data_IF_469766245838
#
_entry.id   IF_469766245838
#
_cell.length_a   1.000
_cell.length_b   1.000
_cell.length_c   1.000
_cell.angle_alpha   90.00
_cell.angle_beta   90.00
_cell.angle_gamma   90.00
#
_symmetry.space_group_name_H-M   'P 1'
#
loop_
_entity.id
_entity.type
_entity.pdbx_description
1 polymer ?
#
# COMPACT_ATOMS: atom_id res chain seq x y z
N UNK A 1 -1.11 -17.56 -13.42
CA UNK A 1 -1.84 -17.17 -12.45
C UNK A 1 -2.41 -18.29 -12.00
N UNK A 2 -2.85 -19.81 -12.34
CA UNK A 2 -3.04 -20.37 -11.02
C UNK A 2 -2.14 -21.22 -9.99
N UNK A 3 -0.95 -21.30 -10.42
CA UNK A 3 -0.11 -21.48 -10.56
C UNK A 3 0.26 -20.70 -8.83
N UNK A 4 0.67 -19.41 -8.80
CA UNK A 4 0.73 -18.40 -8.18
C UNK A 4 -0.02 -17.87 -6.70
N UNK A 5 -1.70 -18.69 -7.42
CA UNK A 5 -2.52 -18.58 -6.02
C UNK A 5 -2.21 -20.01 -5.07
N UNK A 6 -1.74 -20.98 -5.44
CA UNK A 6 -1.75 -22.15 -4.83
C UNK A 6 -0.41 -21.87 -3.78
N UNK A 7 0.81 -21.31 -4.45
CA UNK A 7 1.95 -20.63 -3.46
C UNK A 7 1.65 -20.00 -2.64
N UNK A 8 0.68 -19.06 -2.82
CA UNK A 8 0.38 -17.85 -1.99
C UNK A 8 -0.31 -18.19 -0.73
N UNK A 9 -1.15 -19.66 -1.10
CA UNK A 9 -2.31 -19.60 -0.12
C UNK A 9 -0.68 -20.82 0.90
N UNK A 10 0.08 -21.16 0.24
CA UNK A 10 0.61 -22.27 0.90
C UNK A 10 1.28 -21.67 1.98
N UNK A 11 2.14 -20.28 1.34
CA UNK A 11 3.17 -18.93 2.22
C UNK A 11 2.20 -18.52 3.14
N UNK A 12 1.23 -18.28 2.93
CA UNK A 12 0.20 -17.36 4.26
C UNK A 12 0.04 -19.33 5.13
N UNK A 13 -0.09 -20.17 4.58
CA UNK A 13 -0.39 -21.14 5.44
C UNK A 13 1.10 -21.86 6.63
N UNK A 14 1.84 -21.47 5.64
CA UNK A 14 3.75 -21.50 6.37
C UNK A 14 3.61 -20.45 6.92
N UNK A 15 3.58 -19.35 6.97
CA UNK A 15 3.67 -18.47 8.18
C UNK A 15 2.71 -17.82 8.95
N UNK A 16 1.55 -18.25 8.95
CA UNK A 16 0.64 -18.54 9.99
C UNK A 16 1.14 -19.38 11.06
N UNK A 17 1.26 -20.67 10.81
CA UNK A 17 2.28 -22.16 11.32
C UNK A 17 3.45 -21.44 11.92
N UNK A 18 4.26 -20.27 11.17
CA UNK A 18 5.79 -19.96 12.03
C UNK A 18 5.75 -19.62 12.90
N UNK A 19 4.45 -18.16 12.64
CA UNK A 19 4.39 -17.40 14.12
C UNK A 19 3.37 -17.35 14.59
N UNK A 20 3.08 -19.25 15.23
CA UNK A 20 1.92 -19.60 15.74
C UNK A 20 1.11 -18.81 15.93
N UNK A 21 0.11 -18.20 14.98
CA UNK A 21 -0.62 -16.70 14.67
C UNK A 21 -2.08 -17.88 15.55
N UNK A 22 -2.36 -17.43 16.79
CA UNK A 22 -3.99 -18.58 17.07
C UNK A 22 -4.87 -18.28 15.95
N UNK A 23 -5.78 -19.12 15.75
CA UNK A 23 -7.44 -19.21 15.58
C UNK A 23 -7.92 -17.72 15.23
N UNK A 24 -7.57 -16.97 16.41
CA UNK A 24 -8.42 -15.67 16.40
C UNK A 24 -7.16 -14.23 15.67
N UNK A 25 -6.20 -14.52 15.84
CA UNK A 25 -5.19 -13.46 15.14
C UNK A 25 -5.28 -13.98 13.58
N UNK A 26 -5.64 -15.44 13.05
CA UNK A 26 -5.94 -15.70 12.28
C UNK A 26 -7.63 -15.15 11.74
N UNK A 27 -8.34 -14.93 12.24
CA UNK A 27 -9.80 -14.48 12.04
C UNK A 27 -9.41 -12.82 11.57
N UNK A 28 -8.38 -11.76 12.59
CA UNK A 28 -8.16 -10.64 12.00
C UNK A 28 -7.52 -10.40 10.63
N UNK A 29 -6.53 -11.65 10.64
CA UNK A 29 -5.58 -11.14 9.06
C UNK A 29 -6.67 -11.90 7.87
N UNK A 30 -7.50 -13.22 8.21
CA UNK A 30 -8.38 -13.38 7.45
C UNK A 30 -9.77 -12.81 6.99
N UNK A 31 -9.67 -11.71 7.96
CA UNK A 31 -10.51 -10.54 7.80
C UNK A 31 -10.26 -9.89 6.27
N UNK A 32 -8.69 -9.65 6.13
CA UNK A 32 -8.47 -9.26 4.96
C UNK A 32 -8.16 -9.86 3.82
N UNK A 33 -7.94 -11.49 3.51
CA UNK A 33 -7.87 -12.69 2.33
C UNK A 33 -9.37 -13.28 2.28
N UNK A 34 -10.06 -12.77 3.01
CA UNK A 34 -11.24 -14.10 3.33
C UNK A 34 -12.26 -13.44 1.52
N UNK A 35 -12.67 -12.44 1.55
CA UNK A 35 -13.53 -11.63 0.84
C UNK A 35 -13.43 -11.86 -0.73
N UNK A 36 -11.82 -12.58 -1.37
CA UNK A 36 -11.85 -12.48 -2.67
C UNK A 36 -12.41 -14.07 -3.02
N UNK A 37 -12.33 -14.95 -2.20
CA UNK A 37 -12.63 -16.48 -2.56
C UNK A 37 -14.24 -16.77 -2.11
N UNK A 38 -15.27 -15.88 -1.59
CA UNK A 38 -16.52 -16.04 -1.58
C UNK A 38 -17.30 -15.61 -3.00
N UNK A 39 -16.41 -15.07 -3.92
CA UNK A 39 -17.51 -14.32 -4.84
C UNK A 39 -17.56 -15.74 -6.41
N UNK A 40 -16.91 -16.72 -6.02
CA UNK A 40 -16.41 -17.94 -7.31
C UNK A 40 -16.92 -18.97 -6.76
N UNK A 41 -17.55 -19.28 -5.18
CA UNK A 41 -18.32 -20.42 -5.14
C UNK A 41 -20.23 -20.26 -4.23
N UNK A 42 -20.67 -19.43 -5.49
CA UNK A 42 -21.94 -19.08 -5.80
C UNK A 42 -22.66 -21.06 -5.99
N UNK A 43 -22.50 -21.80 -5.08
CA UNK A 43 -23.16 -23.28 -5.11
C UNK A 43 -23.02 -23.73 -3.61
N UNK A 44 -23.51 -23.25 -2.46
CA UNK A 44 -24.24 -24.00 -1.53
C UNK A 44 -24.59 -23.03 -0.30
N UNK A 45 -25.86 -22.74 -0.44
CA UNK A 45 -26.68 -21.83 0.73
C UNK A 45 -26.86 -22.56 1.95
N UNK A 46 -26.35 -23.55 2.35
CA UNK A 46 -26.17 -24.10 3.97
C UNK A 46 -24.63 -23.46 4.17
N UNK A 47 -23.61 -23.12 3.68
CA UNK A 47 -22.20 -22.12 4.64
C UNK A 47 -22.15 -20.74 4.32
N UNK A 48 -23.72 -20.30 3.91
CA UNK A 48 -24.06 -19.07 4.26
C UNK A 48 -24.22 -18.70 5.70
N UNK A 49 -25.21 -19.66 6.17
CA UNK A 49 -25.93 -19.59 7.63
C UNK A 49 -24.80 -19.38 8.67
N UNK A 50 -23.37 -20.79 8.15
CA UNK A 50 -22.21 -20.28 9.83
C UNK A 50 -21.70 -19.42 9.62
N UNK A 51 -21.62 -18.28 8.34
CA UNK A 51 -20.32 -17.53 8.53
C UNK A 51 -21.15 -16.21 8.91
N UNK A 52 -22.70 -15.71 9.35
CA UNK A 52 -23.17 -14.73 9.33
C UNK A 52 -22.77 -14.15 10.80
N UNK A 53 -22.83 -15.75 11.92
CA UNK A 53 -22.79 -15.15 13.23
C UNK A 53 -21.60 -14.95 14.33
N UNK A 54 -20.59 -14.51 13.44
CA UNK A 54 -19.28 -14.26 14.34
C UNK A 54 -18.98 -12.43 13.96
N UNK A 55 -19.90 -11.92 13.22
CA UNK A 55 -19.67 -10.66 13.30
C UNK A 55 -20.77 -9.53 13.76
N UNK A 56 -20.83 -9.21 15.16
CA UNK A 56 -20.93 -8.52 16.41
C UNK A 56 -20.63 -8.47 17.35
N UNK A 57 -19.42 -8.23 17.49
CA UNK A 57 -18.68 -7.76 19.10
C UNK A 57 -18.56 -6.33 19.12
N UNK A 58 -19.11 -5.39 19.96
CA UNK A 58 -18.30 -4.27 20.30
C UNK A 58 -16.85 -4.75 20.71
N UNK A 59 -15.49 -4.75 20.03
CA UNK A 59 -15.25 -5.01 21.40
C UNK A 59 -15.11 -3.77 22.09
N UNK A 60 -15.41 -3.93 23.61
CA UNK A 60 -15.08 -2.91 24.19
C UNK A 60 -13.59 -2.22 24.21
N UNK A 61 -13.84 -1.24 24.64
CA UNK A 61 -12.46 -0.22 24.30
C UNK A 61 -11.30 -1.06 25.46
N UNK A 62 -10.32 -1.91 25.38
CA UNK A 62 -10.01 -2.72 26.11
C UNK A 62 -8.88 -1.04 26.86
N UNK A 63 -8.74 -1.18 28.51
CA UNK A 63 -8.14 -0.52 29.09
C UNK A 63 -6.33 -0.25 28.01
N UNK A 64 -6.09 1.11 27.15
CA UNK A 64 -5.24 0.86 26.59
C UNK A 64 -3.95 1.78 27.42
N UNK A 65 -4.26 1.83 28.39
CA UNK A 65 -3.52 2.82 29.18
C UNK A 65 -1.95 2.13 29.83
N UNK A 66 -2.15 1.10 29.87
CA UNK A 66 -1.31 0.06 30.02
C UNK A 66 -0.29 0.26 29.06
N UNK A 67 -0.68 -0.12 27.89
CA UNK A 67 0.06 -0.10 26.61
C UNK A 67 0.61 1.24 26.48
N UNK A 68 0.02 2.17 26.59
CA UNK A 68 0.94 4.13 26.45
C UNK A 68 1.75 4.03 27.75
N UNK A 69 1.96 3.94 28.44
CA UNK A 69 2.54 3.73 29.93
C UNK A 69 4.59 2.95 29.22
N UNK A 70 4.17 1.80 28.41
CA UNK A 70 5.07 1.42 28.24
C UNK A 70 5.80 1.99 26.99
N UNK A 71 5.66 2.88 26.19
CA UNK A 71 6.07 3.18 24.71
C UNK A 71 6.81 4.23 25.50
N UNK A 72 8.13 4.97 24.40
CA UNK A 72 8.65 5.51 24.98
C UNK A 72 8.25 6.80 24.54
N UNK A 73 9.07 8.41 25.64
CA UNK A 73 8.34 9.32 25.59
C UNK A 73 9.01 10.26 23.96
N UNK A 74 9.23 9.48 22.90
CA UNK A 74 9.00 9.96 21.82
C UNK A 74 7.75 9.87 21.11
N UNK A 75 7.29 8.65 21.56
CA UNK A 75 6.11 7.64 21.00
C UNK A 75 4.34 9.39 20.68
N UNK A 76 4.17 8.89 20.10
CA UNK A 76 3.06 10.08 20.03
C UNK A 76 1.45 8.75 19.99
N UNK A 77 0.35 10.02 20.87
CA UNK A 77 -0.79 8.96 21.09
C UNK A 77 -1.80 9.98 20.72
N UNK A 78 -3.01 9.93 20.29
CA UNK A 78 -4.40 10.87 19.96
C UNK A 78 -5.54 9.93 19.95
N UNK A 79 -6.35 11.00 20.41
CA UNK A 79 -7.94 10.36 21.09
C UNK A 79 -8.56 11.25 19.97
N UNK A 80 -10.08 10.85 19.40
CA UNK A 80 -10.23 11.50 19.04
C UNK A 80 -11.04 12.85 19.33
N UNK A 81 -11.02 12.55 20.89
CA UNK A 81 -11.14 14.41 21.28
C UNK A 81 -9.91 15.52 21.01
N UNK A 82 -8.76 15.15 20.48
CA UNK A 82 -7.55 15.90 19.93
C UNK A 82 -7.67 16.71 18.77
N UNK A 83 -7.50 17.65 18.78
CA UNK A 83 -7.55 18.88 18.03
C UNK A 83 -7.30 18.43 16.76
N UNK A 84 -6.20 17.85 16.58
CA UNK A 84 -5.45 17.25 15.08
C UNK A 84 -6.17 15.82 15.22
N UNK A 85 -7.05 15.23 15.38
CA UNK A 85 -7.37 13.80 15.34
C UNK A 85 -7.72 13.37 13.62
N UNK A 86 -8.20 14.57 13.03
CA UNK A 86 -8.58 14.71 11.50
C UNK A 86 -7.51 14.64 11.01
N UNK A 87 -6.43 14.87 10.96
CA UNK A 87 -5.22 15.17 10.42
C UNK A 87 -4.76 13.84 10.70
N UNK A 88 -4.57 13.16 11.70
CA UNK A 88 -3.88 12.02 12.20
C UNK A 88 -4.29 10.98 11.50
N UNK A 89 -5.89 10.69 11.65
CA UNK A 89 -6.37 9.42 11.39
C UNK A 89 -6.74 9.63 9.41
N UNK A 90 -6.93 10.53 8.46
CA UNK A 90 -7.01 10.70 7.25
C UNK A 90 -6.37 9.98 6.69
N UNK A 91 -7.37 9.75 5.68
CA UNK A 91 -6.98 8.82 4.47
C UNK A 91 -6.74 9.66 3.27
N UNK A 92 -6.23 9.69 2.25
CA UNK A 92 -6.28 10.04 0.65
C UNK A 92 -7.89 9.59 0.00
N UNK A 93 -8.66 8.38 0.60
CA UNK A 93 -10.02 8.62 0.61
C UNK A 93 -10.98 8.52 1.63
N UNK A 94 -11.89 8.60 2.01
CA UNK A 94 -13.07 8.51 2.14
C UNK A 94 -13.96 7.33 2.46
N UNK A 95 -13.47 6.49 1.17
CA UNK A 95 -14.52 5.33 0.48
C UNK A 95 -14.34 4.29 1.83
N UNK A 96 -15.01 3.55 2.15
CA UNK A 96 -15.08 2.49 2.98
C UNK A 96 -13.93 2.99 4.19
N UNK A 97 -14.45 3.57 5.10
CA UNK A 97 -13.61 4.82 5.79
C UNK A 97 -13.45 3.32 6.93
N UNK A 98 -12.05 3.37 7.76
CA UNK A 98 -12.76 2.55 8.64
C UNK A 98 -12.86 3.74 10.34
N UNK A 99 -13.39 2.79 11.56
CA UNK A 99 -13.07 4.11 12.46
C UNK A 99 -12.18 3.59 13.67
N UNK A 100 -11.52 4.66 14.57
CA UNK A 100 -10.35 4.25 15.17
C UNK A 100 -10.49 5.13 16.64
N UNK A 101 -10.47 4.33 17.82
CA UNK A 101 -10.59 4.91 19.09
C UNK A 101 -9.52 5.41 19.42
N UNK A 102 -8.19 5.01 18.90
CA UNK A 102 -6.97 5.97 19.38
C UNK A 102 -5.89 5.58 17.81
N UNK A 103 -5.38 6.89 18.02
CA UNK A 103 -4.02 6.52 17.11
C UNK A 103 -2.79 6.75 17.67
N UNK A 104 -2.12 5.95 17.84
CA UNK A 104 -0.16 5.73 17.57
C UNK A 104 0.62 5.63 16.98
N UNK A 105 1.66 6.85 16.77
CA UNK A 105 2.96 6.84 15.91
C UNK A 105 3.71 6.48 16.94
N UNK A 106 4.36 5.56 16.58
CA UNK A 106 5.53 4.83 17.53
C UNK A 106 6.69 5.51 16.66
N UNK A 107 7.39 5.95 17.74
CA UNK A 107 9.02 6.68 17.63
C UNK A 107 9.86 5.71 16.91
N UNK A 108 9.86 4.31 17.48
CA UNK A 108 10.82 3.96 17.13
C UNK A 108 10.23 2.16 16.97
N UNK A 109 10.97 1.29 16.59
CA UNK A 109 10.77 0.09 16.14
C UNK A 109 10.35 -1.11 17.45
N UNK A 110 11.45 -0.78 18.55
CA UNK A 110 10.79 -1.05 19.82
C UNK A 110 8.97 -0.61 19.93
N UNK A 111 8.51 0.22 20.15
CA UNK A 111 7.33 0.75 20.58
C UNK A 111 6.37 0.52 19.48
N UNK A 112 6.89 -0.07 17.97
CA UNK A 112 5.88 -0.41 17.44
C UNK A 112 5.63 -2.13 17.77
N UNK A 113 6.63 -3.18 17.97
CA UNK A 113 7.07 -4.51 18.26
C UNK A 113 6.00 -4.14 20.05
N UNK A 114 5.93 -3.47 20.59
CA UNK A 114 5.55 -3.26 21.87
C UNK A 114 3.75 -3.34 21.31
N UNK A 115 3.24 -1.94 20.92
CA UNK A 115 2.10 -2.13 20.39
C UNK A 115 1.60 -3.33 19.67
N UNK A 116 2.29 -4.08 18.76
CA UNK A 116 1.84 -5.36 18.17
C UNK A 116 1.68 -6.37 19.12
N UNK A 117 2.36 -7.11 19.94
CA UNK A 117 2.48 -7.83 21.22
C UNK A 117 1.32 -7.53 21.84
N UNK A 118 1.27 -6.11 22.31
CA UNK A 118 -0.29 -5.81 22.88
C UNK A 118 -1.60 -6.12 22.34
N UNK A 119 -1.57 -5.59 20.83
CA UNK A 119 -2.71 -5.90 20.07
C UNK A 119 -2.86 -7.26 19.88
N UNK A 120 -1.89 -7.90 19.34
CA UNK A 120 -2.51 -9.28 19.42
C UNK A 120 -2.57 -9.81 20.54
N UNK A 121 -1.92 -9.90 22.07
CA UNK A 121 -2.42 -10.39 22.79
C UNK A 121 -3.96 -10.01 23.58
N UNK A 122 -4.05 -9.00 23.35
CA UNK A 122 -5.73 -8.50 23.61
C UNK A 122 -6.68 -8.84 22.77
N UNK A 123 -6.49 -9.50 20.96
CA UNK A 123 -7.29 -9.13 20.09
C UNK A 123 -8.02 -7.76 19.85
N UNK A 124 -6.67 -6.56 19.89
CA UNK A 124 -7.44 -5.41 19.26
C UNK A 124 -7.21 -5.16 17.71
N UNK A 125 -7.79 -4.91 17.09
CA UNK A 125 -7.94 -5.08 15.38
C UNK A 125 -6.93 -3.48 15.23
N UNK A 126 -6.42 -3.33 14.33
CA UNK A 126 -5.51 -2.81 13.73
C UNK A 126 -5.17 -2.03 12.82
N UNK A 127 -5.18 -0.76 12.18
CA UNK A 127 -4.74 -0.30 10.76
C UNK A 127 -3.26 0.14 10.52
N UNK A 128 -2.43 -0.18 10.41
CA UNK A 128 -0.87 0.43 10.34
C UNK A 128 -1.38 1.26 8.88
N UNK A 129 -0.58 2.29 8.99
CA UNK A 129 0.01 3.57 7.38
C UNK A 129 1.07 3.76 7.48
N UNK A 130 1.28 4.42 6.82
CA UNK A 130 2.59 4.89 6.27
C UNK A 130 1.77 6.38 5.60
N UNK A 131 1.91 6.42 4.34
CA UNK A 131 1.21 7.26 3.28
C UNK A 131 0.05 7.69 3.39
N UNK A 132 -1.02 6.53 3.55
CA UNK A 132 -2.57 6.72 3.93
C UNK A 132 -3.20 6.87 2.64
N UNK A 133 -2.64 5.88 1.55
CA UNK A 133 -3.07 6.10 0.18
C UNK A 133 -3.43 4.65 -0.58
N UNK A 134 -3.81 3.55 0.53
CA UNK A 134 -4.09 2.25 -0.01
C UNK A 134 -5.93 2.43 0.42
N UNK A 135 -6.38 1.89 -0.25
CA UNK A 135 -7.83 1.61 -0.84
C UNK A 135 -8.38 0.13 -0.61
N UNK A 136 -9.60 -0.40 -0.31
CA UNK A 136 -9.87 -1.67 -0.23
C UNK A 136 -11.28 -1.34 0.27
N UNK A 137 -12.39 -2.70 -0.58
CA UNK A 137 -13.59 -2.97 -0.03
C UNK A 137 -13.94 -3.30 1.50
N UNK A 138 -12.47 -3.50 2.02
CA UNK A 138 -12.59 -4.11 3.53
C UNK A 138 -12.30 -3.19 4.42
N UNK A 139 -11.89 -2.33 4.51
CA UNK A 139 -11.27 -1.37 5.27
C UNK A 139 -12.31 -0.24 6.49
N UNK A 140 -13.78 -0.68 5.53
CA UNK A 140 -14.86 -0.30 6.42
C UNK A 140 -15.58 -1.13 7.59
N UNK A 141 -14.72 -2.20 7.52
CA UNK A 141 -15.15 -3.38 8.61
C UNK A 141 -14.28 -2.99 9.71
N UNK A 142 -13.16 -2.14 10.19
CA UNK A 142 -12.69 -1.82 11.26
C UNK A 142 -13.36 -0.91 11.35
N UNK A 143 -14.15 -0.96 12.85
CA UNK A 143 -14.77 0.06 13.51
C UNK A 143 -14.12 -0.27 15.04
N UNK A 144 -13.94 1.30 15.75
CA UNK A 144 -13.37 1.63 16.66
C UNK A 144 -12.04 0.70 17.08
N UNK A 145 -11.14 0.72 15.54
CA UNK A 145 -9.51 0.17 16.39
C UNK A 145 -8.65 0.85 16.73
N UNK A 146 -7.38 0.41 16.87
CA UNK A 146 -6.44 1.15 16.36
C UNK A 146 -5.58 1.55 15.25
N UNK A 147 -5.50 2.77 14.86
CA UNK A 147 -4.57 3.30 14.50
C UNK A 147 -3.23 3.82 14.85
N UNK A 148 -2.21 2.47 13.62
CA UNK A 148 -1.50 2.24 13.85
C UNK A 148 -0.22 3.41 12.70
N UNK A 149 0.13 4.76 13.03
CA UNK A 149 0.82 5.43 11.95
C UNK A 149 2.47 5.62 12.58
N UNK A 150 2.83 5.20 10.73
CA UNK A 150 4.18 5.41 11.17
C UNK A 150 4.93 6.49 10.67
N UNK A 151 4.22 7.59 10.89
CA UNK A 151 4.50 8.65 9.98
C UNK A 151 6.17 9.51 10.72
N UNK A 152 6.66 8.67 11.49
CA UNK A 152 7.86 8.81 12.24
C UNK A 152 9.23 7.99 11.73
N UNK A 153 8.52 6.94 10.94
CA UNK A 153 9.68 6.10 10.03
C UNK A 153 9.71 6.84 8.66
N UNK A 154 9.92 8.08 8.73
CA UNK A 154 10.19 8.69 7.45
C UNK A 154 11.41 9.05 7.17
N UNK A 155 12.70 8.75 7.57
CA UNK A 155 14.26 8.63 6.87
C UNK A 155 14.36 8.65 5.49
N UNK A 156 15.34 9.03 4.81
CA UNK A 156 15.74 8.58 3.37
C UNK A 156 17.30 8.37 3.56
N UNK A 157 17.65 7.53 3.27
CA UNK A 157 19.34 7.22 2.52
C UNK A 157 19.55 6.84 1.52
N UNK A 158 20.80 7.26 0.67
CA UNK A 158 21.14 7.20 -0.85
C UNK A 158 22.41 6.73 -0.62
N UNK A 159 22.74 5.61 -0.84
CA UNK A 159 23.95 5.03 -1.03
C UNK A 159 24.36 5.09 -2.77
N UNK A 160 25.12 6.30 -3.30
CA UNK A 160 25.84 6.17 -4.90
C UNK A 160 26.45 5.21 -5.45
N UNK A 161 27.46 4.96 -4.22
CA UNK A 161 28.25 3.61 -4.14
C UNK A 161 27.63 2.20 -4.86
N UNK A 162 26.64 2.00 -3.70
CA UNK A 162 26.54 0.71 -4.10
C UNK A 162 24.60 1.09 -4.99
N UNK A 163 24.32 2.22 -5.36
CA UNK A 163 23.48 2.20 -5.91
C UNK A 163 22.38 1.66 -4.87
N UNK A 164 21.75 1.98 -4.10
CA UNK A 164 20.65 1.81 -3.25
C UNK A 164 20.07 2.99 -2.73
N UNK A 165 19.08 3.03 -2.40
CA UNK A 165 17.85 3.60 -1.54
C UNK A 165 17.52 3.04 -0.35
N UNK A 166 17.59 3.05 1.34
CA UNK A 166 16.76 3.16 2.39
C UNK A 166 16.26 3.62 2.37
N UNK A 167 14.60 3.42 2.55
CA UNK A 167 13.58 4.09 3.23
C UNK A 167 12.72 4.07 4.76
N UNK A 168 12.40 4.78 5.00
CA UNK A 168 11.42 4.27 6.32
C UNK A 168 9.82 4.10 5.82
N UNK A 169 9.22 3.32 6.51
CA UNK A 169 7.68 3.23 5.68
C UNK A 169 6.49 3.90 6.00
N UNK A 170 7.38 5.36 6.60
CA UNK A 170 6.14 6.18 6.01
C UNK A 170 6.39 7.45 4.61
N UNK A 171 7.74 7.10 4.44
CA UNK A 171 8.07 7.66 3.31
C UNK A 171 7.52 7.72 1.73
N UNK A 172 7.02 9.14 1.56
CA UNK A 172 6.25 9.65 -0.21
C UNK A 172 7.07 9.32 -1.10
N UNK A 173 6.42 9.33 -2.28
CA UNK A 173 7.39 9.08 -3.39
C UNK A 173 7.86 10.90 -3.45
N UNK A 174 7.26 12.19 -3.24
CA UNK A 174 7.73 13.71 -3.42
C UNK A 174 8.90 13.51 -2.51
N UNK A 175 9.25 12.54 -1.83
CA UNK A 175 10.52 12.84 -0.58
C UNK A 175 11.29 12.07 -0.92
N UNK A 176 11.32 11.04 -2.12
CA UNK A 176 12.32 10.56 -2.87
C UNK A 176 13.17 11.48 -3.90
N UNK A 177 12.08 11.94 -4.69
CA UNK A 177 12.17 12.21 -6.47
C UNK A 177 13.62 13.25 -6.43
N UNK A 178 13.32 14.17 -5.38
CA UNK A 178 14.23 15.19 -5.20
C UNK A 178 15.68 14.65 -4.94
N UNK A 179 15.53 14.31 -3.72
CA UNK A 179 17.30 13.31 -3.33
C UNK A 179 18.31 12.43 -4.10
N UNK A 180 16.72 11.78 -4.57
CA UNK A 180 17.70 10.90 -5.58
C UNK A 180 18.40 11.67 -7.33
N UNK A 181 17.30 12.59 -7.65
CA UNK A 181 17.98 13.43 -9.00
C UNK A 181 18.93 14.33 -8.10
N UNK A 182 18.91 14.42 -7.40
CA UNK A 182 20.45 15.76 -6.86
C UNK A 182 21.63 14.18 -6.74
N UNK A 183 21.44 13.26 -6.72
CA UNK A 183 22.47 12.17 -6.63
C UNK A 183 22.66 11.69 -7.82
N UNK A 184 22.31 12.32 -8.92
CA UNK A 184 22.22 11.40 -10.07
C UNK A 184 21.50 9.83 -10.40
N UNK A 185 20.53 10.01 -9.48
CA UNK A 185 19.63 8.73 -9.42
C UNK A 185 18.62 8.64 -9.84
N UNK A 186 17.36 7.55 -10.05
CA UNK A 186 16.09 7.83 -10.25
C UNK A 186 15.91 6.75 -9.86
N UNK A 187 14.56 5.72 -9.89
CA UNK A 187 13.52 4.62 -9.57
C UNK A 187 12.21 5.13 -9.70
N UNK A 188 11.97 3.76 -10.07
CA UNK A 188 10.23 3.64 -10.71
C UNK A 188 9.39 4.60 -9.53
N UNK A 189 8.63 5.36 -9.71
CA UNK A 189 7.45 6.17 -8.53
C UNK A 189 6.11 5.71 -9.45
N UNK A 190 4.95 6.09 -8.59
CA UNK A 190 3.67 6.49 -9.52
C UNK A 190 3.50 8.00 -9.58
N UNK A 191 2.14 8.36 -10.19
CA UNK A 191 2.16 9.66 -10.52
C UNK A 191 1.84 10.89 -9.19
N UNK A 192 1.43 10.32 -8.86
CA UNK A 192 0.53 11.13 -7.11
C UNK A 192 2.09 10.94 -6.21
N UNK A 193 2.26 12.97 -5.93
CA UNK A 193 3.35 12.66 -5.42
C UNK A 193 3.24 12.23 -3.60
N UNK A 194 1.86 12.17 -3.02
CA UNK A 194 1.79 11.75 -1.52
C UNK A 194 1.51 10.36 -1.29
N UNK A 195 1.68 9.86 -2.56
CA UNK A 195 1.89 8.36 -2.19
C UNK A 195 3.32 7.50 -1.74
N UNK A 196 2.67 6.93 -0.27
CA UNK A 196 3.43 5.91 0.11
C UNK A 196 4.52 4.91 -0.22
N UNK A 197 5.46 5.15 -0.81
CA UNK A 197 6.62 4.49 -1.45
C UNK A 197 6.59 2.55 -0.97
N UNK A 198 6.42 2.96 0.72
CA UNK A 198 6.60 1.31 0.93
C UNK A 198 5.51 0.68 0.73
N UNK A 199 4.27 1.01 0.48
CA UNK A 199 2.50 1.07 0.65
C UNK A 199 2.59 0.56 -0.72
N UNK A 200 2.97 1.25 -1.72
CA UNK A 200 2.85 0.86 -3.14
C UNK A 200 3.72 -0.50 -3.88
N UNK A 201 5.05 -0.63 -3.22
CA UNK A 201 5.47 -1.32 -3.17
C UNK A 201 5.42 -2.83 -3.14
N UNK A 202 4.25 -2.92 -2.35
CA UNK A 202 4.09 -3.79 -1.41
C UNK A 202 2.94 -4.63 -2.26
N UNK A 203 1.94 -3.78 -2.94
CA UNK A 203 1.11 -4.20 -3.78
C UNK A 203 1.65 -4.15 -5.11
N UNK A 204 3.03 -4.06 -5.90
CA UNK A 204 3.13 -4.04 -7.16
C UNK A 204 4.27 -2.73 -7.58
N UNK A 205 3.60 -1.27 -7.44
CA UNK A 205 3.76 -0.11 -7.47
C UNK A 205 3.97 -0.07 -9.22
N UNK A 206 3.08 0.43 -9.82
CA UNK A 206 2.72 0.60 -11.34
C UNK A 206 3.30 2.46 -11.40
N UNK A 207 4.10 2.15 -12.72
CA UNK A 207 4.47 3.74 -12.76
C UNK A 207 5.05 3.93 -13.92
N UNK A 208 5.81 5.11 -14.64
CA UNK A 208 6.06 5.97 -15.57
C UNK A 208 7.55 4.77 -16.29
N UNK A 209 8.23 4.69 -15.33
CA UNK A 209 9.37 3.99 -15.67
C UNK A 209 9.29 2.15 -15.55
N UNK A 210 8.18 2.22 -15.73
CA UNK A 210 8.08 0.38 -15.96
C UNK A 210 8.67 -0.38 -17.29
N UNK A 211 8.72 0.56 -18.44
CA UNK A 211 9.30 0.24 -19.15
C UNK A 211 10.46 -0.37 -19.52
N UNK A 212 11.25 0.54 -18.02
CA UNK A 212 12.52 0.73 -18.28
C UNK A 212 13.27 0.00 -17.03
N UNK A 213 12.63 -0.24 -16.30
CA UNK A 213 13.26 -0.72 -14.85
C UNK A 213 12.70 -1.70 -14.03
N UNK A 214 10.97 -1.90 -14.57
CA UNK A 214 10.26 -2.82 -13.72
C UNK A 214 8.80 -2.11 -13.30
N UNK A 215 8.45 -2.73 -12.05
CA UNK A 215 7.34 -2.13 -11.01
C UNK A 215 8.88 -1.98 -10.28
N UNK A 216 8.07 -1.20 -8.85
CA UNK A 216 8.85 -0.59 -8.07
C UNK A 216 9.26 -1.33 -7.08
N UNK A 217 8.45 -2.64 -6.76
CA UNK A 217 8.91 -4.23 -6.33
C UNK A 217 9.92 -4.80 -6.96
N UNK A 218 10.19 -4.56 -8.07
CA UNK A 218 11.35 -5.38 -8.98
C UNK A 218 12.84 -4.90 -8.23
N UNK A 219 12.53 -3.56 -7.96
CA UNK A 219 13.90 -3.09 -7.30
C UNK A 219 13.91 -2.98 -5.55
N UNK A 220 12.98 -3.34 -5.10
CA UNK A 220 13.05 -4.22 -3.88
C UNK A 220 14.25 -5.23 -3.36
N UNK A 221 15.26 -4.41 -2.63
CA UNK A 221 16.63 -5.66 -2.20
C UNK A 221 15.78 -6.35 -1.15
N UNK A 222 15.78 -5.59 0.02
CA UNK A 222 15.08 -5.86 1.66
C UNK A 222 14.24 -5.17 2.09
N UNK A 223 13.39 -5.83 2.90
CA UNK A 223 12.88 -4.63 4.59
C UNK A 223 13.27 -5.29 5.52
N UNK A 224 13.04 -4.36 6.57
CA UNK A 224 12.84 -4.56 8.09
C UNK A 224 11.78 -4.76 8.31
N UNK A 225 10.97 -5.67 8.70
CA UNK A 225 9.75 -5.98 9.16
C UNK A 225 9.11 -6.32 10.53
N UNK A 226 8.37 -5.55 10.99
CA UNK A 226 7.93 -6.42 12.13
C UNK A 226 6.57 -7.00 12.16
N UNK A 227 6.73 -8.98 12.30
CA UNK A 227 5.74 -9.91 12.19
C UNK A 227 4.81 -9.43 13.25
N UNK A 228 3.80 -10.20 12.73
CA UNK A 228 2.16 -10.53 13.85
C UNK A 228 2.91 -10.55 15.58
N UNK A 229 3.80 -11.40 15.56
CA UNK A 229 4.36 -11.51 16.70
C UNK A 229 4.94 -10.46 17.23
N UNK A 230 5.08 -9.81 17.10
CA UNK A 230 6.08 -8.35 17.18
C UNK A 230 7.82 -8.48 17.20
N UNK A 231 8.16 -9.42 15.93
CA UNK A 231 9.32 -9.71 15.69
C UNK A 231 9.66 -8.99 14.68
N UNK A 232 11.02 -8.67 15.10
CA UNK A 232 11.68 -7.47 13.83
C UNK A 232 12.92 -8.68 12.84
N UNK A 233 12.24 -9.05 11.87
CA UNK A 233 13.22 -9.83 10.75
C UNK A 233 13.78 -8.84 9.71
N UNK A 234 14.67 -9.54 8.86
CA UNK A 234 14.87 -9.33 7.80
C UNK A 234 14.67 -9.86 6.79
N UNK A 235 14.05 -9.32 6.10
CA UNK A 235 13.45 -10.52 4.48
C UNK A 235 14.10 -9.86 3.47
N UNK A 236 14.33 -10.52 2.43
CA UNK A 236 15.22 -10.55 1.54
C UNK A 236 15.46 -11.72 -0.06
N UNK A 237 15.95 -11.50 -0.75
CA UNK A 237 16.55 -12.78 -1.99
C UNK A 237 17.02 -13.59 -0.80
N UNK A 238 17.90 -13.41 -0.18
CA UNK A 238 19.06 -14.72 0.69
C UNK A 238 17.98 -14.77 1.92
N UNK A 239 17.25 -14.14 2.64
CA UNK A 239 16.93 -14.14 4.01
C UNK A 239 15.30 -14.68 4.28
N UNK A 240 14.87 -15.38 4.54
CA UNK A 240 13.09 -15.29 4.58
C UNK A 240 12.16 -15.35 3.39
N UNK A 241 12.83 -15.66 2.44
CA UNK A 241 13.19 -16.01 0.90
C UNK A 241 11.25 -16.16 0.32
N UNK A 242 10.54 -16.86 1.14
CA UNK A 242 9.13 -17.13 1.06
C UNK A 242 8.38 -16.05 1.24
N UNK A 243 8.61 -15.33 2.26
CA UNK A 243 7.96 -14.45 3.06
C UNK A 243 8.27 -13.03 1.71
N UNK A 244 9.46 -12.74 1.45
CA UNK A 244 10.24 -11.54 0.31
C UNK A 244 9.60 -12.46 -1.00
N UNK A 245 9.21 -12.87 -1.64
CA UNK A 245 8.07 -13.14 -2.69
C UNK A 245 7.03 -12.44 -2.63
N UNK A 246 6.07 -13.13 -1.13
CA UNK A 246 5.12 -12.82 -0.71
C UNK A 246 4.70 -11.57 -0.36
N UNK A 247 5.79 -10.26 -0.19
CA UNK A 247 5.80 -8.91 0.47
C UNK A 247 5.68 -8.49 -1.65
N UNK A 248 6.37 -8.57 -2.06
CA UNK A 248 6.52 -8.31 -3.49
C UNK A 248 5.03 -8.26 -4.47
N UNK A 249 3.87 -8.02 -3.82
CA UNK A 249 2.66 -7.90 -4.49
C UNK A 249 1.32 -8.30 -3.42
N UNK A 250 1.54 -9.00 -2.00
CA UNK A 250 0.50 -9.29 -1.02
C UNK A 250 0.93 -8.82 0.42
N UNK A 251 1.81 -7.76 0.40
CA UNK A 251 2.90 -7.42 1.51
C UNK A 251 2.14 -6.89 2.67
N UNK A 252 1.00 -6.25 2.71
CA UNK A 252 0.09 -5.65 3.25
C UNK A 252 -0.80 -6.75 4.38
N UNK A 253 -0.19 -8.28 4.18
CA UNK A 253 -0.88 -9.18 4.68
C UNK A 253 0.00 -9.99 5.92
N UNK A 254 1.62 -9.54 5.93
CA UNK A 254 2.44 -10.05 6.80
C UNK A 254 3.43 -9.67 7.22
N UNK A 255 2.81 -8.19 7.96
CA UNK A 255 3.36 -7.42 8.81
C UNK A 255 3.59 -5.85 8.44
N UNK A 256 4.28 -5.64 9.68
CA UNK A 256 4.30 -4.19 9.23
C UNK A 256 6.12 -3.57 8.77
N UNK A 257 6.10 -2.85 7.39
CA UNK A 257 7.32 -2.52 6.92
C UNK A 257 7.81 -1.46 7.53
N UNK A 258 9.06 -1.68 8.95
CA UNK A 258 9.54 -0.47 9.20
C UNK A 258 10.71 0.53 8.34
N UNK A 259 11.23 -0.10 7.62
CA UNK A 259 12.35 -0.12 6.59
C UNK A 259 12.43 -0.83 5.21
N UNK A 260 12.83 -0.10 4.08
CA UNK A 260 12.82 -0.85 3.03
C UNK A 260 14.08 -0.22 2.32
N UNK A 261 14.63 -1.20 1.60
CA UNK A 261 15.76 -1.00 0.47
C UNK A 261 15.55 -1.04 -0.45
N UNK A 262 16.11 -0.36 -1.19
CA UNK A 262 16.17 -0.80 -3.04
C UNK A 262 17.22 -0.09 -3.88
N UNK A 263 17.43 -1.16 -5.28
CA UNK A 263 18.14 -0.27 -5.99
C UNK A 263 17.78 0.39 -6.56
N UNK A 264 19.01 1.99 -7.12
CA UNK A 264 18.15 2.82 -7.65
C UNK A 264 19.61 3.08 -8.96
N UNK A 265 18.66 3.52 -10.09
CA UNK A 265 19.45 3.22 -11.59
C UNK A 265 19.68 4.65 -11.69
N UNK A 266 21.12 4.86 -12.65
CA UNK A 266 21.28 6.04 -13.13
C UNK A 266 19.87 7.22 -13.70
N UNK A 267 20.41 8.09 -13.68
CA UNK A 267 19.11 8.84 -14.84
C UNK A 267 18.84 8.61 -16.28
N UNK A 268 17.90 8.53 -16.63
CA UNK A 268 17.95 7.87 -18.02
C UNK A 268 17.63 9.36 -18.55
N UNK A 269 18.30 9.85 -19.69
CA UNK A 269 18.47 11.23 -20.18
C UNK A 269 18.87 12.02 -19.70
N UNK A 270 19.75 12.05 -18.44
CA UNK A 270 20.12 12.85 -17.29
C UNK A 270 18.70 13.71 -16.78
N UNK A 271 17.86 12.54 -16.48
CA UNK A 271 16.45 13.43 -15.89
C UNK A 271 15.16 14.02 -17.13
N UNK A 272 15.60 14.31 -18.07
CA UNK A 272 14.71 14.86 -18.85
C UNK A 272 14.01 13.89 -19.56
N UNK A 273 12.78 14.28 -19.48
CA UNK A 273 11.66 13.49 -19.60
C UNK A 273 10.24 14.15 -20.49
N UNK A 274 9.77 14.07 -21.23
CA UNK A 274 9.16 14.66 -22.31
C UNK A 274 7.35 14.04 -21.91
N UNK A 275 6.63 14.84 -21.34
CA UNK A 275 5.36 14.68 -21.13
C UNK A 275 4.66 15.48 -22.32
N UNK A 276 3.09 15.20 -22.88
CA UNK A 276 2.54 15.33 -24.10
C UNK A 276 1.11 15.01 -22.94
N UNK A 277 0.33 16.04 -22.75
CA UNK A 277 -0.91 15.74 -22.46
C UNK A 277 -2.24 16.10 -23.68
N UNK A 278 -2.95 14.96 -24.33
CA UNK A 278 -4.06 14.98 -25.74
C UNK A 278 -4.96 14.72 -24.56
N UNK A 279 -6.45 15.68 -24.75
CA UNK A 279 -7.57 15.64 -24.19
C UNK A 279 -8.65 15.42 -25.75
N UNK A 280 -9.54 14.25 -25.65
CA UNK A 280 -10.51 14.01 -26.84
C UNK A 280 -11.57 13.99 -26.21
N UNK A 281 -12.59 14.66 -27.05
CA UNK A 281 -13.93 14.76 -26.73
C UNK A 281 -14.13 12.70 -26.72
N UNK A 282 -15.64 12.77 -26.72
CA UNK A 282 -16.10 11.74 -26.15
C UNK A 282 -16.56 10.52 -27.84
N UNK A 283 -16.94 11.85 -28.39
CA UNK A 283 -16.90 11.06 -29.49
C UNK A 283 -15.95 10.44 -30.67
N UNK A 284 -14.50 10.63 -30.18
CA UNK A 284 -13.20 9.96 -30.48
C UNK A 284 -12.84 9.01 -29.79
N UNK A 285 -13.35 8.63 -28.76
CA UNK A 285 -13.19 7.35 -27.65
C UNK A 285 -13.06 6.18 -28.98
N UNK A 286 -13.86 5.82 -29.58
CA UNK A 286 -13.44 4.28 -30.40
C UNK A 286 -12.30 4.90 -31.32
N UNK A 287 -11.97 6.07 -31.99
CA UNK A 287 -10.52 6.10 -32.59
C UNK A 287 -9.52 5.89 -31.68
N UNK A 288 -9.65 6.90 -30.66
CA UNK A 288 -8.54 6.28 -29.54
C UNK A 288 -8.59 5.11 -28.95
N UNK A 289 -9.50 3.91 -28.82
CA UNK A 289 -8.81 2.98 -27.75
C UNK A 289 -8.62 2.25 -29.62
N UNK A 290 -8.62 2.33 -30.81
CA UNK A 290 -8.52 2.16 -31.85
C UNK A 290 -6.86 1.90 -32.33
N UNK A 291 -6.28 3.12 -31.65
CA UNK A 291 -4.92 3.37 -31.73
C UNK A 291 -4.17 2.73 -30.75
N UNK A 292 -4.67 2.86 -29.63
CA UNK A 292 -3.98 2.03 -28.75
C UNK A 292 -3.75 0.73 -28.96
N UNK A 293 -4.85 -0.17 -29.12
CA UNK A 293 -5.06 -1.22 -29.73
C UNK A 293 -4.19 -1.49 -30.90
N UNK A 294 -3.65 -0.70 -31.92
CA UNK A 294 -2.68 -0.82 -32.90
C UNK A 294 -1.39 -0.63 -32.23
N UNK A 295 -0.97 -0.28 -31.13
CA UNK A 295 0.10 -0.48 -30.50
C UNK A 295 0.26 -2.41 -29.90
N UNK A 296 1.14 -2.87 -30.27
CA UNK A 296 1.53 -4.39 -30.47
C UNK A 296 2.31 -3.94 -29.38
N UNK A 297 3.14 -3.31 -29.29
CA UNK A 297 4.20 -3.71 -28.09
C UNK A 297 4.56 -1.63 -27.99
N UNK A 298 4.78 -1.37 -26.87
CA UNK A 298 5.26 -0.07 -26.43
C UNK A 298 6.96 0.13 -25.64
N UNK A 299 7.72 0.68 -26.50
CA UNK A 299 8.66 1.20 -26.67
C UNK A 299 9.67 1.61 -25.01
N UNK A 300 10.18 0.58 -24.79
CA UNK A 300 10.93 0.76 -23.00
C UNK A 300 10.49 1.91 -22.59
N UNK A 301 11.06 3.07 -23.30
CA UNK A 301 11.10 4.80 -22.54
C UNK A 301 9.38 5.59 -22.96
N UNK A 302 8.67 4.32 -23.40
CA UNK A 302 6.92 4.83 -23.67
C UNK A 302 6.24 4.54 -22.80
N UNK A 303 5.76 5.48 -22.08
CA UNK A 303 4.47 5.09 -21.07
C UNK A 303 2.93 6.08 -21.22
N UNK A 304 1.97 5.48 -21.37
CA UNK A 304 0.90 5.36 -21.64
C UNK A 304 -0.01 5.11 -20.81
N UNK A 305 -0.94 6.72 -20.25
CA UNK A 305 -1.70 7.13 -19.23
C UNK A 305 -3.06 6.89 -19.70
N UNK A 306 -4.45 6.80 -19.56
CA UNK A 306 -5.71 7.06 -20.33
C UNK A 306 -6.70 6.90 -19.14
N UNK A 307 -7.20 8.21 -19.18
CA UNK A 307 -7.97 8.46 -18.00
C UNK A 307 -9.37 9.24 -18.69
N UNK A 308 -10.66 8.58 -18.19
CA UNK A 308 -11.85 8.15 -18.95
C UNK A 308 -12.21 9.82 -17.99
N UNK A 309 -12.74 10.79 -18.11
CA UNK A 309 -13.53 11.91 -16.88
C UNK A 309 -14.53 12.35 -16.98
N UNK A 310 -15.75 12.23 -16.55
CA UNK A 310 -16.94 13.10 -17.14
C UNK A 310 -16.64 14.46 -16.42
N UNK A 311 -16.80 15.88 -17.57
CA UNK A 311 -16.42 16.72 -16.96
C UNK A 311 -17.76 17.57 -17.23
N UNK A 312 -18.83 17.97 -16.46
CA UNK A 312 -20.44 18.29 -16.41
C UNK A 312 -19.99 19.99 -16.88
N UNK A 313 -18.55 20.77 -16.40
CA UNK A 313 -18.72 22.14 -16.70
C UNK A 313 -18.10 22.65 -18.14
N UNK A 314 -17.51 21.23 -18.83
CA UNK A 314 -16.94 21.29 -20.16
C UNK A 314 -18.20 20.83 -21.55
N UNK A 315 -19.17 21.83 -21.75
CA UNK A 315 -19.87 21.20 -22.93
C UNK A 315 -20.95 21.13 -22.53
N UNK A 316 -21.87 21.57 -21.96
CA UNK A 316 -23.22 21.08 -21.93
C UNK A 316 -23.99 22.51 -23.21
N UNK A 317 -23.88 22.15 -24.18
CA UNK A 317 -24.63 22.65 -25.12
C UNK A 317 -25.03 21.80 -26.04
N UNK A 318 -26.12 21.04 -25.29
CA UNK A 318 -27.62 19.96 -26.19
C UNK A 318 -26.65 18.33 -26.18
N UNK A 319 -27.50 17.67 -25.35
CA UNK A 319 -27.74 16.42 -25.49
C UNK A 319 -26.78 15.75 -24.45
N UNK A 320 -27.42 14.97 -23.65
CA UNK A 320 -26.90 13.80 -22.71
C UNK A 320 -25.66 12.83 -22.76
N UNK A 321 -25.01 13.26 -21.43
CA UNK A 321 -24.37 12.26 -20.88
C UNK A 321 -22.89 11.93 -22.51
N UNK A 322 -22.02 13.10 -21.81
CA UNK A 322 -20.67 12.91 -22.21
C UNK A 322 -19.59 12.79 -21.29
N UNK A 323 -18.67 12.02 -21.38
CA UNK A 323 -17.49 11.85 -20.33
C UNK A 323 -16.47 11.97 -21.24
N UNK A 324 -15.56 13.34 -21.07
CA UNK A 324 -14.65 13.21 -22.10
C UNK A 324 -13.34 12.47 -21.38
N UNK A 325 -12.45 11.98 -22.43
CA UNK A 325 -10.77 11.78 -21.98
C UNK A 325 -9.71 11.83 -22.30
N UNK A 326 -8.82 12.04 -21.25
CA UNK A 326 -7.51 12.47 -21.07
C UNK A 326 -6.96 11.88 -21.15
N UNK A 327 -5.63 11.88 -21.96
CA UNK A 327 -4.83 10.71 -22.51
C UNK A 327 -3.69 11.78 -22.34
N UNK A 328 -2.97 11.27 -21.34
CA UNK A 328 -1.69 11.55 -20.66
C UNK A 328 -0.44 10.72 -21.42
N UNK A 329 0.33 11.24 -22.73
CA UNK A 329 1.85 10.65 -22.81
C UNK A 329 3.10 11.00 -22.38
N UNK A 330 3.40 10.10 -21.67
CA UNK A 330 4.70 10.25 -21.22
C UNK A 330 6.10 9.66 -21.61
N UNK A 331 6.59 10.44 -22.63
CA UNK A 331 8.38 9.57 -22.96
C UNK A 331 9.47 10.09 -22.78
N UNK A 332 10.28 9.03 -22.04
CA UNK A 332 11.27 9.44 -21.67
C UNK A 332 12.34 9.16 -22.93
N UNK A 333 12.82 9.75 -23.63
CA UNK A 333 13.80 9.71 -24.62
C UNK A 333 15.13 9.19 -24.05
#
# INVERSE_FOLDING_TARGET
MLRGFGHLKSILSEFSKRYSLDSKVRRSQLLMIGMHVQRTMAASPLLFLLGVLSFIFPVAASDISPLLSTLSSSAEDYYPSNANWTDTVQRWTAWEEPTFSLAIKPASVADLQTVIKYASKHDVPFLASGGGHGYSTSFGALQNGLKIDLGLFNGVTIDTNQNTMTIGGSVKFSQVTGPLFKAGKEIQIGSCPCVGMVGATLGGGVGRYQGLHGLILDALKSVQLVTPTGDLITVSATQNKDLFWGLRGAGFNYGIVTSATYDVYDLTNNGNVLHVDFMFPASLNESFFNILASYVTLPAGLSLYALAMNYPSVGASSLSTQSNMITRLTHSI
#
